data_IF_213484730453
#
_entry.id   IF_213484730453
#
_cell.length_a   1.000
_cell.length_b   1.000
_cell.length_c   1.000
_cell.angle_alpha   90.00
_cell.angle_beta   90.00
_cell.angle_gamma   90.00
#
_symmetry.space_group_name_H-M   'P 1'
#
loop_
_entity.id
_entity.type
_entity.pdbx_description
1 polymer ?
#
# COMPACT_ATOMS: atom_id res chain seq x y z
N UNK A 1 -16.56 3.05 28.01
CA UNK A 1 -18.40 3.25 27.61
C UNK A 1 -17.94 4.28 26.48
N UNK A 2 -16.89 4.82 25.75
CA UNK A 2 -16.52 6.12 24.67
C UNK A 2 -17.09 4.81 23.37
N UNK A 3 -16.09 3.31 23.69
CA UNK A 3 -15.37 2.83 22.21
C UNK A 3 -17.08 2.27 21.75
N UNK A 4 -17.99 1.73 22.42
CA UNK A 4 -19.64 1.66 22.30
C UNK A 4 -19.86 2.39 21.31
N UNK A 5 -19.88 3.55 21.64
CA UNK A 5 -20.74 4.68 21.11
C UNK A 5 -20.10 4.97 19.39
N UNK A 6 -18.66 5.13 19.19
CA UNK A 6 -17.93 4.40 17.74
C UNK A 6 -18.30 3.57 17.36
N UNK A 7 -18.28 2.18 17.58
CA UNK A 7 -18.96 1.32 16.86
C UNK A 7 -21.06 1.49 16.53
N UNK A 8 -21.27 2.04 17.50
CA UNK A 8 -22.93 2.32 16.85
C UNK A 8 -22.39 3.12 16.08
N UNK A 9 -22.27 3.82 15.59
CA UNK A 9 -22.20 4.82 15.04
C UNK A 9 -21.20 4.13 13.05
N UNK A 10 -20.16 3.79 13.87
CA UNK A 10 -19.70 2.80 12.68
C UNK A 10 -20.94 2.08 11.91
N UNK A 11 -21.47 1.44 12.16
CA UNK A 11 -22.75 0.09 12.49
C UNK A 11 -23.67 0.51 11.54
N UNK A 12 -24.10 1.88 12.22
CA UNK A 12 -25.86 2.81 12.19
C UNK A 12 -25.85 3.93 10.30
N UNK A 13 -24.36 4.23 10.36
CA UNK A 13 -23.97 5.26 9.58
C UNK A 13 -22.45 5.19 8.53
N UNK A 14 -21.47 5.16 9.57
CA UNK A 14 -20.16 5.33 8.62
C UNK A 14 -19.92 4.34 7.60
N UNK A 15 -20.09 3.03 7.67
CA UNK A 15 -19.90 1.65 6.63
C UNK A 15 -20.56 1.93 5.52
N UNK A 16 -21.80 2.11 5.99
CA UNK A 16 -22.57 2.16 4.69
C UNK A 16 -22.21 3.37 3.48
N UNK A 17 -22.04 4.69 4.33
CA UNK A 17 -21.22 6.02 3.34
C UNK A 17 -20.41 5.13 3.00
N UNK A 18 -18.91 4.86 3.72
CA UNK A 18 -18.15 4.64 2.80
C UNK A 18 -18.05 3.38 2.16
N UNK A 19 -19.09 2.32 1.89
CA UNK A 19 -19.07 1.50 1.13
C UNK A 19 -19.72 1.95 -0.58
N UNK A 20 -20.85 3.23 -0.13
CA UNK A 20 -21.15 3.71 -1.37
C UNK A 20 -19.98 4.82 -2.29
N UNK A 21 -19.64 5.37 -1.35
CA UNK A 21 -18.47 6.61 -2.10
C UNK A 21 -17.68 5.68 -2.23
N UNK A 22 -16.86 3.93 -2.15
CA UNK A 22 -15.73 3.23 -2.19
C UNK A 22 -16.62 2.89 -3.94
N UNK A 23 -17.52 2.24 -3.75
CA UNK A 23 -18.39 1.68 -5.31
C UNK A 23 -18.52 2.71 -6.42
N UNK A 24 -18.48 4.42 -6.17
CA UNK A 24 -18.50 5.08 -7.17
C UNK A 24 -17.17 5.63 -7.71
N UNK A 25 -15.98 6.01 -6.55
CA UNK A 25 -15.02 6.93 -6.60
C UNK A 25 -14.00 5.50 -7.38
N UNK A 26 -13.73 4.53 -7.85
CA UNK A 26 -12.83 4.03 -8.76
C UNK A 26 -13.75 4.25 -10.02
N UNK A 27 -14.85 3.92 -10.12
CA UNK A 27 -15.26 4.40 -11.64
C UNK A 27 -14.77 5.80 -12.25
N UNK A 28 -15.11 6.87 -11.62
CA UNK A 28 -14.72 8.44 -11.18
C UNK A 28 -13.04 8.23 -11.28
N UNK A 29 -12.31 7.95 -11.04
CA UNK A 29 -11.43 8.19 -11.07
C UNK A 29 -10.80 7.49 -12.03
N UNK A 30 -11.46 6.04 -12.63
CA UNK A 30 -10.76 5.62 -13.67
C UNK A 30 -11.27 5.94 -15.03
N UNK A 31 -12.36 6.36 -15.52
CA UNK A 31 -12.73 7.42 -16.30
C UNK A 31 -12.55 8.76 -16.32
N UNK A 32 -11.94 9.37 -15.89
CA UNK A 32 -11.83 11.19 -16.01
C UNK A 32 -10.30 11.06 -14.89
N UNK A 33 -10.04 10.75 -13.86
CA UNK A 33 -8.67 10.98 -13.26
C UNK A 33 -7.43 10.78 -13.68
N UNK A 34 -7.56 9.64 -14.38
CA UNK A 34 -6.73 8.58 -14.74
C UNK A 34 -6.53 9.32 -16.49
N UNK A 35 -7.76 9.17 -17.03
CA UNK A 35 -7.43 9.56 -18.83
C UNK A 35 -6.93 11.41 -18.29
N UNK A 36 -7.33 12.11 -17.40
CA UNK A 36 -7.22 13.44 -17.62
C UNK A 36 -5.12 13.43 -17.20
N UNK A 37 -5.08 12.73 -16.86
CA UNK A 37 -3.58 13.05 -16.37
C UNK A 37 -2.60 12.00 -17.06
N UNK A 38 -3.11 11.24 -17.67
CA UNK A 38 -2.42 10.86 -19.60
C UNK A 38 -2.65 11.97 -20.54
N UNK A 39 -4.24 12.55 -20.56
CA UNK A 39 -3.97 13.67 -21.69
C UNK A 39 -2.94 15.32 -21.27
N UNK A 40 -3.07 15.19 -20.04
CA UNK A 40 -1.89 16.29 -19.32
C UNK A 40 -0.42 16.36 -19.44
N UNK A 41 -0.29 14.65 -19.56
CA UNK A 41 1.35 14.50 -19.72
C UNK A 41 1.51 14.55 -21.43
N UNK A 42 0.83 14.22 -21.91
CA UNK A 42 0.63 13.77 -23.41
C UNK A 42 0.82 15.38 -23.68
N UNK A 43 -0.06 16.17 -24.04
CA UNK A 43 -0.87 17.47 -24.68
C UNK A 43 -0.04 19.27 -23.67
N UNK A 44 -0.03 18.80 -22.56
CA UNK A 44 0.03 20.41 -21.85
C UNK A 44 1.53 20.21 -21.27
N UNK A 45 2.63 19.73 -21.81
CA UNK A 45 3.87 19.55 -21.44
C UNK A 45 5.22 20.26 -22.68
N UNK A 46 5.02 21.31 -22.94
CA UNK A 46 5.90 22.14 -23.74
C UNK A 46 6.82 22.79 -22.47
N UNK A 47 6.21 23.23 -21.39
CA UNK A 47 7.22 23.80 -20.34
C UNK A 47 8.09 22.77 -19.59
N UNK A 48 7.64 21.46 -19.74
CA UNK A 48 8.86 20.40 -19.13
C UNK A 48 10.11 19.98 -20.19
N UNK A 49 11.00 20.30 -19.38
CA UNK A 49 12.47 19.65 -20.09
C UNK A 49 12.31 18.47 -20.76
N UNK A 50 12.52 17.82 -21.97
CA UNK A 50 12.90 16.65 -22.42
C UNK A 50 13.02 16.11 -21.53
N UNK A 51 13.82 15.70 -20.54
CA UNK A 51 14.42 14.55 -19.68
C UNK A 51 13.41 14.35 -19.08
N UNK A 52 12.94 14.80 -18.35
CA UNK A 52 12.05 14.83 -17.20
C UNK A 52 10.72 14.25 -18.22
N UNK A 53 10.37 15.09 -19.21
CA UNK A 53 9.37 14.23 -19.88
C UNK A 53 9.55 13.13 -20.61
N UNK A 54 11.02 12.45 -20.97
CA UNK A 54 11.53 11.51 -21.22
C UNK A 54 11.52 10.29 -19.88
N UNK A 55 11.53 10.98 -18.64
CA UNK A 55 11.52 9.74 -17.38
C UNK A 55 9.71 9.73 -17.22
N UNK A 56 8.87 10.68 -17.29
CA UNK A 56 7.38 10.88 -17.08
C UNK A 56 7.13 9.68 -18.13
N UNK A 57 7.50 10.27 -18.99
CA UNK A 57 6.83 9.31 -20.36
C UNK A 57 7.48 7.71 -20.19
N UNK A 58 8.79 7.61 -19.99
CA UNK A 58 9.06 6.26 -19.62
C UNK A 58 8.85 5.70 -18.57
N UNK A 59 8.30 6.23 -17.40
CA UNK A 59 7.56 5.25 -16.45
C UNK A 59 5.83 5.08 -16.88
N UNK A 60 5.49 6.18 -18.00
CA UNK A 60 3.96 6.16 -18.57
C UNK A 60 4.63 5.05 -19.79
N UNK A 61 5.77 4.67 -20.53
CA UNK A 61 5.45 3.96 -21.68
C UNK A 61 6.63 2.81 -21.77
N UNK A 62 7.58 2.61 -20.60
CA UNK A 62 7.47 1.01 -20.16
C UNK A 62 5.98 0.46 -19.39
N UNK A 63 5.19 1.49 -19.87
CA UNK A 63 3.81 0.84 -20.18
C UNK A 63 2.80 0.50 -19.86
N UNK A 64 1.88 1.13 -19.71
CA UNK A 64 0.54 0.78 -18.96
C UNK A 64 0.94 0.52 -17.28
N UNK A 65 1.80 -0.03 -16.90
CA UNK A 65 2.21 -0.32 -15.29
C UNK A 65 2.11 0.15 -14.26
N UNK A 66 2.05 1.62 -14.57
CA UNK A 66 1.70 2.33 -13.06
C UNK A 66 0.53 2.82 -13.21
N UNK A 67 -0.15 3.11 -14.39
CA UNK A 67 -1.39 3.58 -14.33
C UNK A 67 -2.37 2.51 -14.07
N UNK A 68 -2.40 1.14 -14.51
CA UNK A 68 -2.48 0.12 -14.66
C UNK A 68 -2.29 -0.63 -13.02
N UNK A 69 -1.71 -0.68 -12.44
CA UNK A 69 -1.47 -0.57 -10.39
C UNK A 69 -2.56 0.21 -10.31
N UNK A 70 -2.52 1.42 -10.80
CA UNK A 70 -3.55 2.32 -9.40
C UNK A 70 -4.77 1.73 -9.97
N UNK A 71 -5.09 2.01 -11.00
CA UNK A 71 -6.48 0.96 -11.72
C UNK A 71 -6.76 -0.06 -10.90
N UNK A 72 -6.06 -1.05 -10.83
CA UNK A 72 -5.68 -2.36 -10.17
C UNK A 72 -6.02 -2.06 -8.67
N UNK A 73 -5.10 -1.22 -7.94
CA UNK A 73 -5.49 -1.01 -6.71
C UNK A 73 -6.60 -0.61 -5.98
N UNK A 74 -6.89 0.38 -6.84
CA UNK A 74 -8.86 1.31 -6.43
C UNK A 74 -9.60 0.56 -7.15
N UNK A 75 -9.34 -0.80 -7.69
CA UNK A 75 -11.00 -1.75 -7.93
C UNK A 75 -10.27 -2.35 -6.90
N UNK A 76 -9.36 -3.38 -6.92
CA UNK A 76 -9.46 -4.26 -6.00
C UNK A 76 -9.93 -3.45 -4.17
N UNK A 77 -9.27 -2.51 -3.92
CA UNK A 77 -9.93 -1.80 -2.22
C UNK A 77 -11.53 -1.36 -2.39
N UNK A 78 -11.95 -1.02 -3.90
CA UNK A 78 -13.07 0.05 -4.02
C UNK A 78 -14.37 -1.15 -4.45
N UNK A 79 -14.20 -2.40 -5.50
CA UNK A 79 -15.01 -3.15 -5.84
C UNK A 79 -14.92 -4.73 -5.24
N UNK A 80 -13.80 -5.07 -5.02
CA UNK A 80 -13.42 -6.69 -5.14
C UNK A 80 -13.46 -6.46 -3.97
N UNK A 81 -12.64 -6.18 -2.97
CA UNK A 81 -12.50 -6.56 -1.54
C UNK A 81 -13.20 -5.89 -0.69
N UNK A 82 -13.24 -4.34 -1.19
CA UNK A 82 -14.34 -3.23 0.08
C UNK A 82 -13.95 -3.59 1.20
N UNK A 83 -12.68 -3.45 2.38
CA UNK A 83 -12.55 -3.14 3.14
C UNK A 83 -12.48 -2.16 3.84
N UNK A 84 -13.06 -2.71 5.37
CA UNK A 84 -13.95 -1.18 6.32
C UNK A 84 -12.81 -1.54 7.82
N UNK A 85 -12.13 -1.29 8.38
CA UNK A 85 -10.79 -0.89 9.42
C UNK A 85 -12.13 -0.94 10.45
N UNK A 86 -12.45 -1.62 11.75
CA UNK A 86 -12.94 -1.58 12.66
C UNK A 86 -12.34 -1.45 13.56
N UNK A 87 -11.70 -0.46 14.44
CA UNK A 87 -10.85 0.09 15.34
C UNK A 87 -12.21 0.10 16.61
N UNK A 88 -11.44 -0.63 18.01
CA UNK A 88 -10.70 -0.95 18.36
C UNK A 88 -9.86 -2.09 17.93
N UNK A 89 -10.94 -3.19 17.05
CA UNK A 89 -10.56 -4.45 17.02
C UNK A 89 -9.44 -4.41 16.22
N UNK A 90 -8.71 -5.34 16.47
CA UNK A 90 -7.70 -5.45 14.75
C UNK A 90 -8.10 -6.34 13.97
N UNK A 91 -9.96 -5.54 13.51
CA UNK A 91 -10.44 -6.60 12.29
C UNK A 91 -10.54 -5.51 10.85
N UNK A 92 -10.75 -6.35 10.07
CA UNK A 92 -10.92 -6.16 8.64
C UNK A 92 -12.33 -6.61 7.96
N UNK A 93 -13.51 -5.96 7.90
CA UNK A 93 -14.60 -6.44 7.47
C UNK A 93 -14.56 -6.11 6.03
N UNK A 94 -15.22 -6.81 5.08
CA UNK A 94 -14.82 -6.95 3.66
C UNK A 94 -16.00 -7.04 3.17
N UNK A 95 -16.81 -6.56 1.75
CA UNK A 95 -17.87 -6.50 1.16
C UNK A 95 -17.98 -6.70 -0.29
N UNK A 96 -16.34 -6.87 -0.99
CA UNK A 96 -16.59 -6.55 -2.28
C UNK A 96 -16.71 -8.16 -2.76
N UNK A 97 -16.75 -8.28 -4.17
CA UNK A 97 -16.91 -9.67 -4.84
C UNK A 97 -16.47 -11.10 -4.46
N UNK A 98 -14.97 -10.72 -4.18
CA UNK A 98 -14.14 -11.61 -3.25
C UNK A 98 -14.71 -12.09 -2.23
N UNK A 99 -14.86 -11.11 -1.44
CA UNK A 99 -15.72 -11.96 -0.17
C UNK A 99 -16.93 -12.44 0.44
N UNK A 100 -17.92 -11.70 -0.91
CA UNK A 100 -18.80 -12.54 -0.78
C UNK A 100 -19.04 -13.93 -1.81
N UNK A 101 -17.88 -14.53 -2.17
CA UNK A 101 -17.52 -15.60 -2.94
C UNK A 101 -17.19 -16.52 -2.13
N UNK A 102 -17.14 -16.86 -1.28
CA UNK A 102 -16.98 -17.43 0.30
C UNK A 102 -15.05 -17.82 -0.17
N UNK A 103 -14.50 -17.20 -0.69
CA UNK A 103 -12.80 -17.55 -1.02
C UNK A 103 -12.34 -17.64 0.16
N UNK A 104 -11.21 -18.23 0.36
CA UNK A 104 -10.69 -18.34 1.55
C UNK A 104 -9.96 -17.04 2.23
N UNK A 105 -9.54 -16.87 3.43
CA UNK A 105 -9.38 -15.41 3.80
C UNK A 105 -7.55 -14.93 3.80
N UNK A 106 -7.42 -16.43 3.37
CA UNK A 106 -5.49 -16.18 3.08
C UNK A 106 -5.67 -15.99 1.38
N UNK A 107 -6.69 -15.87 0.94
CA UNK A 107 -6.15 -15.56 -0.71
C UNK A 107 -7.52 -14.07 -0.99
N UNK A 108 -8.06 -13.87 -0.48
CA UNK A 108 -8.89 -12.00 0.53
C UNK A 108 -7.52 -10.90 0.59
N UNK A 109 -7.09 -11.75 2.07
CA UNK A 109 -5.79 -10.75 2.34
C UNK A 109 -4.51 -10.80 1.23
N UNK A 110 -4.15 -12.03 0.30
CA UNK A 110 -3.52 -11.93 -0.54
C UNK A 110 -3.41 -11.47 -1.53
N UNK A 111 -4.65 -10.78 -2.00
CA UNK A 111 -5.15 -9.82 -3.16
C UNK A 111 -5.12 -8.48 -2.60
N UNK A 112 -5.61 -8.34 -1.32
CA UNK A 112 -5.66 -7.03 -0.96
C UNK A 112 -4.18 -6.41 -0.84
N UNK A 113 -3.35 -7.17 -0.18
CA UNK A 113 -2.71 -6.57 0.31
C UNK A 113 -1.21 -6.67 -1.10
N UNK A 114 -1.76 -7.14 -2.10
CA UNK A 114 -0.71 -7.30 -3.03
C UNK A 114 -0.74 -6.42 -4.18
N UNK A 115 -1.63 -5.33 -3.57
CA UNK A 115 -1.52 -4.24 -4.15
C UNK A 115 -1.16 -2.78 -3.74
N UNK A 116 -0.35 -3.27 -2.33
CA UNK A 116 0.41 -1.96 -1.37
C UNK A 116 1.88 -2.50 -2.37
N UNK A 117 2.95 -3.35 -2.20
CA UNK A 117 3.98 -3.22 -2.33
C UNK A 117 3.95 -2.90 -4.26
N UNK A 118 2.85 -3.23 -5.22
CA UNK A 118 3.15 -2.82 -6.75
C UNK A 118 2.98 -1.00 -6.40
N UNK A 119 2.25 -0.50 -5.88
CA UNK A 119 2.21 0.93 -5.31
C UNK A 119 3.16 2.07 -4.92
N UNK A 120 3.51 0.97 -3.85
CA UNK A 120 4.65 1.36 -2.89
C UNK A 120 5.64 1.44 -3.96
N UNK A 121 5.92 0.52 -4.40
CA UNK A 121 7.32 0.23 -5.33
C UNK A 121 7.57 0.88 -6.55
N UNK A 122 6.58 1.33 -7.22
CA UNK A 122 6.21 2.46 -8.59
C UNK A 122 6.42 4.16 -7.79
N UNK A 123 5.77 3.82 -6.91
CA UNK A 123 5.83 5.85 -6.10
C UNK A 123 7.24 5.81 -5.62
N UNK A 124 8.12 5.32 -5.20
CA UNK A 124 9.83 5.14 -5.12
C UNK A 124 10.40 5.63 -6.12
N UNK A 125 10.24 4.29 -6.93
CA UNK A 125 10.95 4.89 -8.43
C UNK A 125 10.94 6.36 -8.41
N UNK A 126 9.37 7.01 -9.11
CA UNK A 126 9.28 7.82 -9.32
C UNK A 126 9.96 9.22 -8.32
N UNK A 127 9.64 8.82 -6.92
CA UNK A 127 10.51 9.88 -6.28
C UNK A 127 11.94 10.18 -6.20
N UNK A 128 12.15 8.46 -6.40
CA UNK A 128 13.79 8.89 -6.50
C UNK A 128 14.41 9.38 -7.23
N UNK A 129 13.79 9.17 -8.98
CA UNK A 129 13.95 9.94 -10.14
C UNK A 129 13.49 11.59 -10.10
N UNK A 130 12.70 12.08 -9.60
CA UNK A 130 12.42 13.37 -9.27
C UNK A 130 13.03 14.05 -8.06
N UNK A 131 13.87 12.97 -7.21
CA UNK A 131 14.72 13.75 -6.15
C UNK A 131 16.36 14.11 -7.25
N UNK A 132 16.82 12.88 -7.98
CA UNK A 132 18.22 12.88 -8.84
C UNK A 132 17.88 13.96 -9.45
N UNK A 133 16.72 14.65 -10.43
CA UNK A 133 16.41 15.89 -11.01
C UNK A 133 17.08 16.82 -10.37
N UNK A 134 16.23 17.15 -9.02
CA UNK A 134 16.08 18.29 -8.32
C UNK A 134 17.66 18.77 -7.68
N UNK A 135 18.43 17.46 -7.62
CA UNK A 135 19.60 17.35 -6.90
C UNK A 135 20.83 17.53 -8.74
N UNK A 136 20.24 17.41 -9.58
CA UNK A 136 21.36 16.72 -10.69
C UNK A 136 22.22 18.45 -11.23
N UNK A 137 22.28 19.32 -10.20
CA UNK A 137 23.28 20.30 -10.30
C UNK A 137 25.21 19.10 -10.58
N UNK A 138 25.66 19.35 -11.16
CA UNK A 138 26.84 18.60 -11.42
C UNK A 138 27.97 18.65 -9.80
N UNK A 139 27.65 19.61 -9.10
CA UNK A 139 28.31 19.68 -7.91
C UNK A 139 27.58 19.15 -6.70
N UNK A 140 26.42 18.75 -6.60
CA UNK A 140 25.44 18.56 -5.65
C UNK A 140 25.76 16.91 -4.71
N UNK A 141 26.26 16.84 -3.34
CA UNK A 141 26.81 15.81 -2.76
C UNK A 141 25.73 15.11 -2.67
N UNK A 142 24.37 15.57 -3.36
CA UNK A 142 23.42 14.54 -3.16
C UNK A 142 23.17 13.78 -3.95
N UNK A 143 23.96 13.60 -5.28
CA UNK A 143 23.46 12.77 -6.19
C UNK A 143 23.76 11.08 -6.29
N UNK A 144 22.71 10.52 -6.28
CA UNK A 144 23.09 8.75 -6.25
C UNK A 144 23.25 8.77 -7.45
N UNK A 145 24.64 7.37 -7.56
CA UNK A 145 24.71 6.76 -8.69
C UNK A 145 23.58 5.42 -8.79
N UNK A 146 23.86 5.53 -10.16
CA UNK A 146 22.30 4.53 -10.41
C UNK A 146 22.70 2.72 -9.97
N UNK A 147 23.62 2.63 -9.43
CA UNK A 147 23.27 1.28 -8.85
C UNK A 147 23.37 1.40 -7.33
N UNK A 148 23.55 2.71 -6.88
CA UNK A 148 22.41 2.95 -5.44
C UNK A 148 21.15 3.04 -5.86
N UNK A 149 20.51 3.91 -6.60
CA UNK A 149 19.10 3.88 -6.71
C UNK A 149 18.59 2.57 -7.35
N UNK A 150 19.14 1.33 -7.97
CA UNK A 150 19.22 0.27 -7.93
C UNK A 150 18.73 -0.63 -7.10
N UNK A 151 20.13 -0.24 -6.03
CA UNK A 151 20.16 -1.11 -4.52
C UNK A 151 18.64 -0.93 -3.72
N UNK A 152 18.55 0.78 -4.14
CA UNK A 152 16.83 0.96 -3.10
C UNK A 152 16.24 0.57 -3.47
N UNK A 153 15.85 0.37 -5.09
CA UNK A 153 14.71 -0.02 -5.60
C UNK A 153 14.41 -1.34 -5.02
N UNK A 154 15.29 -2.58 -5.34
CA UNK A 154 15.37 -3.75 -5.20
C UNK A 154 14.80 -4.10 -3.77
N UNK A 155 15.64 -3.03 -2.66
CA UNK A 155 15.55 -3.14 -1.53
C UNK A 155 13.98 -3.38 -0.59
N UNK A 156 13.62 -2.07 -1.55
CA UNK A 156 11.85 -1.57 -0.87
C UNK A 156 11.36 -2.69 -1.35
N UNK A 157 11.37 -3.41 -3.08
CA UNK A 157 10.71 -4.27 -3.54
C UNK A 157 10.79 -5.49 -2.36
N UNK A 158 11.86 -6.04 -2.16
CA UNK A 158 12.21 -7.05 -1.24
C UNK A 158 11.37 -7.01 0.09
N UNK A 159 11.27 -6.09 0.92
CA UNK A 159 10.85 -5.46 2.26
C UNK A 159 9.25 -5.54 2.12
N UNK A 160 8.85 -5.14 1.17
CA UNK A 160 7.20 -4.87 0.32
C UNK A 160 6.85 -6.65 0.34
N UNK A 161 7.77 -7.16 0.06
CA UNK A 161 7.34 -8.46 -0.97
C UNK A 161 7.34 -9.47 0.32
N UNK A 162 8.01 -9.17 1.45
CA UNK A 162 8.50 -9.78 2.77
C UNK A 162 7.56 -10.23 3.65
N UNK A 163 6.65 -8.31 3.59
CA UNK A 163 5.77 -7.96 3.74
C UNK A 163 4.18 -8.36 3.97
N UNK A 164 4.17 -8.57 2.72
CA UNK A 164 3.31 -9.13 1.77
C UNK A 164 2.78 -10.70 2.33
N UNK A 165 3.90 -11.35 2.23
CA UNK A 165 4.13 -12.67 2.31
C UNK A 165 3.44 -13.06 4.39
N UNK A 166 4.35 -12.02 4.93
CA UNK A 166 3.95 -12.04 6.19
C UNK A 166 2.59 -11.91 7.00
N UNK A 167 1.77 -11.07 5.76
CA UNK A 167 0.42 -10.79 6.24
C UNK A 167 -0.40 -11.86 5.90
N UNK A 168 -0.07 -12.81 4.75
CA UNK A 168 -0.80 -13.62 4.20
C UNK A 168 -0.60 -15.03 5.19
N UNK A 169 0.47 -15.48 5.55
CA UNK A 169 1.01 -15.96 6.37
C UNK A 169 0.59 -16.21 8.05
N UNK A 170 0.81 -15.03 8.78
CA UNK A 170 0.18 -14.15 10.11
C UNK A 170 -1.20 -13.66 9.62
N UNK A 171 -2.06 -13.47 8.91
CA UNK A 171 -3.27 -12.96 8.97
C UNK A 171 -4.22 -13.96 8.94
N UNK A 172 -3.95 -15.07 9.71
CA UNK A 172 -5.02 -16.59 9.63
C UNK A 172 -5.98 -16.22 10.74
N UNK A 173 -6.77 -16.54 10.77
CA UNK A 173 -8.00 -16.64 11.98
C UNK A 173 -7.58 -17.03 13.37
N UNK A 174 -8.05 -16.22 14.12
CA UNK A 174 -7.58 -16.89 15.83
C UNK A 174 -8.40 -18.32 16.51
N UNK A 175 -7.74 -18.97 16.91
CA UNK A 175 -8.37 -20.38 17.61
C UNK A 175 -9.33 -20.08 18.25
N UNK A 176 -9.81 -19.02 18.50
CA UNK A 176 -11.37 -18.49 19.17
C UNK A 176 -12.21 -17.41 18.64
N UNK A 177 -12.13 -17.81 17.46
CA UNK A 177 -12.84 -16.91 15.80
C UNK A 177 -14.05 -17.41 16.00
N UNK A 178 -14.53 -18.38 16.18
CA UNK A 178 -15.97 -19.13 16.13
C UNK A 178 -16.92 -17.96 17.56
N UNK A 179 -16.08 -18.30 18.62
CA UNK A 179 -16.73 -17.20 19.81
C UNK A 179 -17.07 -16.10 19.78
N UNK A 180 -15.71 -15.06 18.91
CA UNK A 180 -15.37 -14.10 18.92
C UNK A 180 -16.90 -13.62 18.13
N UNK A 181 -17.15 -13.74 16.56
CA UNK A 181 -18.04 -13.56 15.78
C UNK A 181 -19.88 -14.02 16.98
N UNK A 182 -19.86 -14.80 17.55
CA UNK A 182 -20.97 -14.68 18.32
C UNK A 182 -21.19 -13.37 19.44
N UNK A 183 -20.48 -13.11 19.38
CA UNK A 183 -20.45 -11.62 20.39
C UNK A 183 -21.35 -10.78 19.91
N UNK A 184 -21.94 -10.09 20.53
CA UNK A 184 -23.01 -9.43 20.69
C UNK A 184 -22.56 -8.06 19.33
N UNK A 185 -21.51 -7.41 19.30
CA UNK A 185 -21.33 -6.49 18.55
C UNK A 185 -20.77 -6.93 17.14
N UNK A 186 -19.82 -7.99 17.03
CA UNK A 186 -20.00 -8.70 15.41
C UNK A 186 -20.91 -9.72 15.21
N UNK A 187 -22.37 -10.31 15.16
CA UNK A 187 -23.05 -10.71 14.85
C UNK A 187 -23.46 -9.93 14.12
N UNK A 188 -24.06 -8.51 14.33
CA UNK A 188 -24.62 -8.28 13.11
C UNK A 188 -23.81 -7.87 11.54
N UNK A 189 -22.27 -7.86 11.38
CA UNK A 189 -21.28 -7.76 10.65
C UNK A 189 -21.74 -9.46 9.71
N UNK A 190 -21.54 -10.56 10.85
CA UNK A 190 -22.20 -11.67 10.13
C UNK A 190 -23.53 -11.57 9.51
N UNK A 191 -23.93 -10.97 10.28
CA UNK A 191 -25.68 -11.12 9.52
C UNK A 191 -25.89 -10.78 8.39
N UNK A 192 -25.06 -9.41 8.12
CA UNK A 192 -25.01 -8.61 6.99
C UNK A 192 -24.29 -9.23 5.70
N UNK A 193 -23.54 -10.62 6.15
CA UNK A 193 -23.07 -11.43 4.57
C UNK A 193 -21.47 -11.09 4.42
N UNK A 194 -21.26 -10.31 5.42
CA UNK A 194 -19.30 -10.00 4.66
C UNK A 194 -18.49 -11.44 5.19
N UNK A 195 -17.30 -10.83 4.82
CA UNK A 195 -16.02 -11.60 5.55
C UNK A 195 -15.99 -10.98 6.39
N UNK A 196 -15.44 -11.48 7.78
CA UNK A 196 -14.73 -11.01 8.38
C UNK A 196 -13.12 -11.50 8.78
N UNK A 197 -12.09 -10.40 8.92
CA UNK A 197 -11.02 -10.78 8.96
C UNK A 197 -10.23 -10.27 10.80
N UNK A 198 -10.11 -11.13 11.21
CA UNK A 198 -9.45 -10.88 12.41
C UNK A 198 -8.26 -11.10 12.87
N UNK A 199 -7.48 -9.84 13.62
CA UNK A 199 -5.64 -10.33 13.69
C UNK A 199 -5.74 -10.26 15.23
N UNK A 200 -6.72 -9.86 16.09
CA UNK A 200 -6.31 -10.02 17.57
C UNK A 200 -7.64 -9.61 17.99
N UNK A 201 -7.58 -10.47 18.98
CA UNK A 201 -8.66 -10.09 20.03
C UNK A 201 -8.35 -8.06 20.59
N UNK A 202 -9.39 -7.61 21.34
CA UNK A 202 -9.03 -6.14 22.08
C UNK A 202 -8.02 -6.29 23.29
N UNK A 203 -7.19 -5.72 23.18
CA UNK A 203 -6.28 -5.73 24.43
C UNK A 203 -5.23 -7.09 24.31
N UNK A 204 -5.47 -7.92 23.40
CA UNK A 204 -4.33 -9.29 23.40
C UNK A 204 -3.99 -9.38 21.77
N UNK A 205 -2.24 -9.41 21.87
CA UNK A 205 -1.69 -9.30 21.08
C UNK A 205 -1.75 -10.56 20.43
N UNK A 206 -2.41 -10.64 19.06
CA UNK A 206 -2.61 -11.74 17.98
C UNK A 206 -1.29 -11.97 17.30
N UNK A 207 -1.31 -13.12 16.86
CA UNK A 207 -0.25 -13.77 15.82
C UNK A 207 -0.36 -12.72 15.26
N UNK A 208 -0.20 -12.00 14.65
CA UNK A 208 -0.19 -10.61 13.47
C UNK A 208 1.00 -9.92 13.98
N UNK A 209 1.21 -9.66 15.35
CA UNK A 209 2.10 -9.03 16.22
C UNK A 209 3.57 -9.89 15.60
N UNK A 210 3.54 -10.61 15.41
CA UNK A 210 4.93 -11.27 14.80
C UNK A 210 5.31 -10.79 13.60
N UNK A 211 4.51 -10.90 13.04
CA UNK A 211 4.72 -9.78 11.78
C UNK A 211 5.06 -8.77 12.07
N UNK A 212 4.53 -7.72 12.61
CA UNK A 212 5.07 -6.56 12.67
C UNK A 212 5.99 -6.28 13.53
N UNK A 213 6.46 -7.30 13.93
CA UNK A 213 7.97 -7.27 14.32
C UNK A 213 9.26 -7.79 13.19
N UNK A 214 8.73 -8.88 12.62
CA UNK A 214 9.92 -9.14 11.40
C UNK A 214 9.46 -7.72 10.62
N UNK A 215 8.66 -7.41 10.05
CA UNK A 215 8.61 -5.91 9.20
C UNK A 215 9.50 -5.13 10.01
N UNK A 216 9.24 -4.66 11.36
CA UNK A 216 10.03 -3.74 12.12
C UNK A 216 11.74 -3.59 11.79
N UNK A 217 11.95 -5.41 12.09
CA UNK A 217 13.17 -5.59 12.20
C UNK A 217 13.24 -5.42 10.50
N UNK A 218 13.23 -6.09 9.63
CA UNK A 218 13.37 -5.40 8.35
C UNK A 218 13.65 -4.33 7.64
N UNK A 219 12.39 -3.59 8.47
CA UNK A 219 12.77 -1.63 7.86
C UNK A 219 13.53 -1.11 8.36
N UNK A 220 14.33 -1.28 9.58
CA UNK A 220 15.36 -1.38 10.38
C UNK A 220 16.64 -1.59 9.87
N UNK A 221 16.73 -2.73 9.24
CA UNK A 221 18.13 -3.31 8.62
C UNK A 221 17.84 -2.79 7.39
N UNK A 222 16.98 -2.40 6.81
CA UNK A 222 17.30 -1.88 5.74
C UNK A 222 17.31 -0.33 5.35
N UNK A 223 17.15 1.08 6.58
CA UNK A 223 17.37 1.32 6.83
C UNK A 223 19.25 1.49 7.40
N UNK A 224 19.55 0.73 7.96
CA UNK A 224 20.57 1.29 8.43
C UNK A 224 21.55 0.81 7.47
N UNK A 225 21.37 -0.36 6.45
CA UNK A 225 22.43 -0.91 5.38
C UNK A 225 22.08 0.74 4.41
N UNK A 226 20.99 1.28 4.10
CA UNK A 226 20.94 2.25 2.91
C UNK A 226 21.93 3.48 3.91
N UNK A 227 21.79 3.89 4.97
CA UNK A 227 22.43 4.61 5.66
C UNK A 227 24.14 4.45 5.75
N UNK A 228 24.59 3.27 5.54
CA UNK A 228 26.01 2.57 5.65
C UNK A 228 26.48 2.94 4.12
N UNK A 229 25.72 2.75 3.30
CA UNK A 229 25.98 2.31 1.40
C UNK A 229 25.68 4.27 0.95
N UNK A 230 24.90 5.23 1.59
CA UNK A 230 25.07 6.58 1.22
C UNK A 230 26.23 6.90 2.06
N UNK A 231 26.77 6.78 3.51
CA UNK A 231 27.93 7.39 3.84
C UNK A 231 29.15 7.03 3.51
N UNK A 232 29.39 5.17 2.58
CA UNK A 232 30.33 5.22 1.81
C UNK A 232 30.77 6.02 0.13
N UNK A 233 29.18 5.89 -0.34
CA UNK A 233 29.58 7.10 -1.47
C UNK A 233 29.56 8.54 -1.17
N UNK A 234 29.15 8.79 -0.30
CA UNK A 234 29.83 9.99 0.30
C UNK A 234 30.98 10.34 0.60
N UNK A 235 31.53 9.99 1.25
CA UNK A 235 32.97 9.71 1.22
C UNK A 235 33.72 9.56 0.55
N UNK A 236 33.52 9.16 -0.61
CA UNK A 236 34.33 8.35 -2.16
C UNK A 236 33.94 9.42 -3.13
N UNK A 237 32.89 10.25 -3.18
CA UNK A 237 32.76 11.69 -3.85
C UNK A 237 33.90 12.81 -3.39
N UNK A 238 33.50 13.22 -1.87
CA UNK A 238 34.58 13.76 -1.32
C UNK A 238 36.17 13.49 -1.53
N UNK A 239 36.36 12.68 -1.68
CA UNK A 239 37.83 12.12 -1.66
C UNK A 239 39.01 12.17 -3.00
N UNK A 240 37.36 11.67 -4.26
CA UNK A 240 37.83 11.94 -5.70
C UNK A 240 37.86 13.63 -6.22
N UNK A 241 37.26 14.43 -5.48
CA UNK A 241 36.96 16.10 -5.64
C UNK A 241 38.73 16.73 -4.80
N UNK A 242 39.65 16.43 -3.60
CA UNK A 242 40.10 16.77 -3.34
C UNK A 242 42.06 15.95 -4.22
#
# INVERSE_FOLDING_TARGET
>A
MVMRYVFDLDRDFLMDIAFRINSFLPIISSLTIYPANIYFLIVQCPSMTRDIRQAYLTNLVTKDYQTIIHIYFDWIFAFLIRPYAFPPYGLYYCEGVLCTAGLSKMLIMGFLISGIPMVITTYYILMLRLHQLAVGHPNSRWKLTRRMQYIVCVSITSTSLTNLAGFVIFGTDLDNYDELIKGPQLTWLVQRGGTLLLFGEPRKTGQFMKDCHILHFAVNAFHSSCLDLLRKEFKSNVEHKM
#
